data_IF_110047635561
#
_entry.id   IF_110047635561
#
_cell.length_a   1.000
_cell.length_b   1.000
_cell.length_c   1.000
_cell.angle_alpha   90.00
_cell.angle_beta   90.00
_cell.angle_gamma   90.00
#
_symmetry.space_group_name_H-M   'P 1'
#
loop_
_entity.id
_entity.type
_entity.pdbx_description
1 polymer ?
#
# COMPACT_ATOMS: atom_id res chain seq x y z
N UNK A 1 -36.70 -12.65 27.54
CA UNK A 1 -35.51 -12.90 26.79
C UNK A 1 -35.57 -11.89 25.40
N UNK A 2 -36.34 -10.62 25.57
CA UNK A 2 -35.50 -9.69 24.25
C UNK A 2 -35.47 -8.61 24.70
N UNK A 3 -35.17 -8.35 25.80
CA UNK A 3 -34.14 -7.01 26.46
C UNK A 3 -32.05 -7.25 26.62
N UNK A 4 -32.38 -8.50 26.45
CA UNK A 4 -30.71 -8.70 26.49
C UNK A 4 -30.20 -8.53 25.41
N UNK A 5 -30.99 -8.63 24.12
CA UNK A 5 -30.38 -8.58 22.80
C UNK A 5 -30.38 -6.88 22.53
N UNK A 6 -31.19 -6.20 23.03
CA UNK A 6 -31.88 -4.91 22.67
C UNK A 6 -30.21 -4.51 23.50
N UNK A 7 -29.75 -5.09 24.59
CA UNK A 7 -28.12 -3.80 25.38
C UNK A 7 -27.21 -4.71 24.71
N UNK A 8 -26.96 -5.46 24.07
CA UNK A 8 -25.83 -5.70 23.26
C UNK A 8 -25.89 -5.29 21.86
N UNK A 9 -26.55 -4.78 21.17
CA UNK A 9 -27.32 -3.56 19.77
C UNK A 9 -26.45 -2.71 19.95
N UNK A 10 -26.82 -1.90 21.52
CA UNK A 10 -26.74 -0.20 21.95
C UNK A 10 -25.36 -0.47 22.34
N UNK A 11 -24.63 -1.19 22.97
CA UNK A 11 -23.52 -1.70 23.14
C UNK A 11 -22.44 -1.81 22.03
N UNK A 12 -23.21 -2.26 21.11
CA UNK A 12 -21.92 -2.45 19.72
C UNK A 12 -22.07 -1.19 18.97
N UNK A 13 -23.24 -0.68 19.00
CA UNK A 13 -23.90 0.85 18.56
C UNK A 13 -22.49 2.03 18.61
N UNK A 14 -22.72 2.14 20.59
CA UNK A 14 -21.80 3.00 21.29
C UNK A 14 -20.52 2.73 21.20
N UNK A 15 -19.91 1.72 20.84
CA UNK A 15 -18.67 0.76 20.79
C UNK A 15 -18.18 1.52 19.08
N UNK A 16 -18.75 1.16 18.24
CA UNK A 16 -18.53 1.35 16.65
C UNK A 16 -19.05 3.00 16.88
N UNK A 17 -19.30 3.63 17.35
CA UNK A 17 -19.29 5.30 17.26
C UNK A 17 -18.17 5.70 17.69
N UNK A 18 -17.33 5.31 19.00
CA UNK A 18 -16.30 5.56 19.88
C UNK A 18 -15.05 5.53 19.09
N UNK A 19 -14.91 4.00 18.38
CA UNK A 19 -13.80 4.14 17.88
C UNK A 19 -13.16 4.57 16.68
N UNK A 20 -14.29 5.28 15.66
CA UNK A 20 -13.94 6.04 14.58
C UNK A 20 -13.28 7.79 14.95
N UNK A 21 -13.19 7.84 16.45
CA UNK A 21 -12.76 9.22 17.12
C UNK A 21 -10.79 9.15 17.14
N UNK A 22 -10.12 7.97 17.15
CA UNK A 22 -8.93 7.42 17.53
C UNK A 22 -8.45 8.18 16.22
N UNK A 23 -7.24 9.13 16.08
CA UNK A 23 -5.97 9.54 15.94
C UNK A 23 -5.45 8.40 15.26
N UNK A 24 -4.50 8.43 14.25
CA UNK A 24 -3.44 7.67 13.21
C UNK A 24 -2.46 7.33 14.96
N UNK A 25 -2.31 8.27 15.52
CA UNK A 25 -1.28 8.09 15.98
C UNK A 25 -1.79 7.42 17.73
N UNK A 26 -2.82 7.69 17.74
CA UNK A 26 -3.44 7.06 19.04
C UNK A 26 -3.59 5.27 18.84
N UNK A 27 -3.88 4.92 17.55
CA UNK A 27 -4.01 3.31 17.06
C UNK A 27 -2.85 3.06 17.23
N UNK A 28 -1.89 3.22 16.83
CA UNK A 28 -0.60 3.52 16.26
C UNK A 28 0.16 3.29 18.08
N UNK A 29 -0.09 4.16 18.90
CA UNK A 29 0.61 4.00 20.45
C UNK A 29 0.11 2.55 20.81
N UNK A 30 -0.97 2.12 20.51
CA UNK A 30 -1.80 0.93 21.01
C UNK A 30 -1.37 -0.15 20.45
N UNK A 31 -1.00 -0.63 19.39
CA UNK A 31 -0.61 -1.49 18.36
C UNK A 31 0.60 -1.97 18.27
N UNK A 32 1.60 -0.86 18.24
CA UNK A 32 3.29 -0.82 18.34
C UNK A 32 3.58 -2.03 19.61
N UNK A 33 2.74 -1.36 20.57
CA UNK A 33 2.80 -2.49 21.99
C UNK A 33 2.92 -3.77 22.25
N UNK A 34 1.48 -4.20 21.00
CA UNK A 34 1.58 -5.37 20.64
C UNK A 34 1.68 -6.08 19.37
N UNK A 35 2.71 -5.97 19.04
CA UNK A 35 3.46 -6.96 18.00
C UNK A 35 3.28 -8.57 18.23
N UNK A 36 3.16 -8.85 17.45
CA UNK A 36 2.76 -10.54 17.55
C UNK A 36 4.07 -11.38 17.38
N UNK A 37 4.70 -10.56 16.60
CA UNK A 37 5.95 -11.30 15.51
C UNK A 37 6.52 -9.91 14.98
N UNK A 38 7.99 -10.09 15.54
CA UNK A 38 9.37 -9.22 14.86
C UNK A 38 9.16 -9.18 13.28
N UNK A 39 9.20 -7.99 12.69
CA UNK A 39 9.40 -8.01 10.95
C UNK A 39 10.48 -9.11 10.60
N UNK A 40 10.61 -9.88 9.77
CA UNK A 40 11.81 -10.31 9.01
C UNK A 40 12.15 -9.31 8.02
N UNK A 41 13.62 -8.58 8.40
CA UNK A 41 14.02 -7.37 7.66
C UNK A 41 15.01 -8.16 6.59
N UNK A 42 14.57 -7.46 5.59
CA UNK A 42 15.22 -7.74 4.39
C UNK A 42 15.05 -8.97 3.42
N UNK A 43 13.32 -9.58 3.70
CA UNK A 43 13.41 -10.65 3.10
C UNK A 43 11.95 -10.30 2.46
N UNK A 44 11.87 -10.20 0.96
CA UNK A 44 10.89 -10.35 -0.02
C UNK A 44 10.22 -11.78 -0.29
N UNK A 45 8.92 -11.76 -0.36
CA UNK A 45 8.37 -12.99 -0.93
C UNK A 45 8.00 -12.22 -2.41
N UNK A 46 8.59 -12.92 -3.64
CA UNK A 46 7.63 -12.01 -4.73
C UNK A 46 7.21 -12.79 -6.00
N UNK A 47 6.92 -14.64 -5.18
CA UNK A 47 5.58 -15.14 -5.73
C UNK A 47 4.34 -15.40 -5.39
N UNK A 48 3.69 -15.71 -5.39
CA UNK A 48 2.21 -15.44 -5.41
C UNK A 48 1.29 -14.22 -4.35
N UNK A 49 2.39 -13.12 -5.16
CA UNK A 49 1.64 -12.16 -5.30
C UNK A 49 0.30 -11.93 -5.77
N UNK A 50 -0.67 -11.65 -4.24
CA UNK A 50 -2.38 -10.79 -4.67
C UNK A 50 -2.25 -9.39 -5.45
N UNK A 51 -1.56 -8.59 -4.45
CA UNK A 51 -2.00 -7.15 -5.34
C UNK A 51 -1.35 -6.39 -4.71
N UNK A 52 -0.85 -5.49 -5.35
CA UNK A 52 -0.03 -4.05 -4.63
C UNK A 52 -0.85 -2.86 -4.73
N UNK A 53 -0.29 -2.58 -3.43
CA UNK A 53 -0.98 -1.02 -2.97
C UNK A 53 -0.43 0.10 -2.35
N UNK A 54 -0.35 1.05 -2.94
CA UNK A 54 0.18 2.30 -2.31
C UNK A 54 -0.17 3.04 -0.92
N UNK A 55 0.35 2.89 -0.06
CA UNK A 55 0.30 2.81 1.41
C UNK A 55 1.03 4.31 1.66
N UNK A 56 0.09 5.21 3.24
CA UNK A 56 1.03 6.34 4.27
C UNK A 56 1.31 5.41 5.23
N UNK A 57 1.22 4.52 5.66
CA UNK A 57 1.36 3.49 6.72
C UNK A 57 1.65 2.50 6.93
N UNK A 58 2.13 2.20 7.85
CA UNK A 58 2.36 0.08 8.10
C UNK A 58 1.01 -0.54 7.91
N UNK A 59 0.19 -0.04 9.00
CA UNK A 59 -1.16 -0.58 9.93
C UNK A 59 -1.50 -0.78 8.54
N UNK A 60 -1.86 -0.20 7.58
CA UNK A 60 -2.41 0.23 6.83
C UNK A 60 -2.24 -1.24 5.52
N UNK A 61 -1.07 -1.62 5.45
CA UNK A 61 -1.02 -3.04 4.76
C UNK A 61 -1.01 -4.04 5.77
N UNK A 62 -1.26 -4.05 7.09
CA UNK A 62 -1.93 -5.36 7.91
C UNK A 62 -3.16 -5.25 7.33
N UNK A 63 -3.86 -4.11 7.42
CA UNK A 63 -5.33 -4.01 7.38
C UNK A 63 -5.65 -4.52 5.96
N UNK A 64 -4.94 -4.28 5.03
CA UNK A 64 -5.29 -4.53 3.52
C UNK A 64 -5.30 -6.50 3.56
N UNK A 65 -4.06 -6.79 3.95
CA UNK A 65 -4.16 -7.95 4.08
C UNK A 65 -4.76 -9.02 5.05
N UNK A 66 -5.20 -8.30 5.89
CA UNK A 66 -6.15 -8.74 6.84
C UNK A 66 -7.67 -8.79 6.28
N UNK A 67 -8.03 -8.25 5.89
CA UNK A 67 -9.71 -7.80 4.96
C UNK A 67 -9.56 -8.33 3.45
N UNK A 68 -8.18 -8.82 2.47
CA UNK A 68 -8.33 -9.39 1.62
C UNK A 68 -8.52 -10.70 2.00
N UNK A 69 -9.05 -11.42 0.89
CA UNK A 69 -9.44 -13.17 0.96
C UNK A 69 -8.65 -13.78 0.37
N UNK A 70 -7.91 -14.84 1.14
CA UNK A 70 -6.89 -15.32 0.96
C UNK A 70 -5.47 -14.73 1.18
N UNK A 71 -5.37 -13.79 1.67
CA UNK A 71 -3.74 -13.08 2.14
C UNK A 71 -3.22 -13.67 3.07
N UNK A 72 -2.00 -13.99 3.11
CA UNK A 72 -1.23 -14.89 4.50
C UNK A 72 0.12 -14.36 4.95
N UNK A 73 0.48 -13.58 4.36
CA UNK A 73 1.64 -12.24 4.22
C UNK A 73 1.66 -11.33 3.48
N UNK A 74 2.44 -9.95 4.09
CA UNK A 74 3.19 -9.28 3.60
C UNK A 74 4.26 -8.88 3.52
N UNK A 75 4.27 -8.14 2.00
CA UNK A 75 5.60 -7.10 2.47
C UNK A 75 5.54 -5.92 2.25
N UNK A 76 5.91 -4.97 3.48
CA UNK A 76 6.17 -3.69 3.26
C UNK A 76 7.47 -2.91 3.43
N UNK A 77 7.65 -1.57 2.69
CA UNK A 77 8.60 -0.66 1.82
C UNK A 77 8.13 0.41 2.66
N UNK A 78 9.02 0.82 3.93
CA UNK A 78 8.56 1.75 4.29
C UNK A 78 8.85 3.12 3.66
N UNK A 79 10.18 3.08 3.25
CA UNK A 79 10.21 4.62 2.35
C UNK A 79 9.74 4.41 1.43
N UNK A 80 9.25 3.79 0.05
CA UNK A 80 8.46 4.09 -1.02
C UNK A 80 7.03 3.80 -0.23
N UNK A 81 6.18 3.52 1.27
CA UNK A 81 5.07 3.53 0.51
C UNK A 81 4.59 2.40 0.11
N UNK A 82 4.98 1.34 -0.05
CA UNK A 82 4.58 -0.31 -0.94
C UNK A 82 3.78 -1.11 0.10
N UNK A 83 2.95 -1.56 -0.18
CA UNK A 83 2.56 -3.02 0.26
C UNK A 83 2.10 -3.86 -0.24
N UNK A 84 2.81 -5.49 -0.26
CA UNK A 84 2.55 -6.49 -1.57
C UNK A 84 1.60 -7.24 -1.02
N UNK A 85 0.43 -7.63 -0.91
CA UNK A 85 -0.11 -8.73 -0.44
C UNK A 85 0.05 -10.55 -0.88
N UNK A 86 0.44 -11.46 -0.21
CA UNK A 86 1.08 -12.30 -0.96
C UNK A 86 -0.27 -13.45 0.13
N UNK A 87 -0.63 -14.65 -0.85
CA UNK A 87 -1.36 -15.99 -0.15
C UNK A 87 -0.25 -16.99 0.16
N UNK A 88 0.95 -16.73 0.47
CA UNK A 88 1.61 -17.39 1.22
C UNK A 88 2.37 -17.09 2.56
N UNK A 89 2.63 -17.95 3.36
CA UNK A 89 3.96 -17.61 4.43
C UNK A 89 5.27 -17.90 3.78
N UNK A 90 6.26 -17.32 4.53
CA UNK A 90 7.46 -16.91 4.65
C UNK A 90 8.30 -18.67 4.77
N UNK A 91 7.42 -19.26 5.63
CA UNK A 91 7.85 -20.87 6.23
C UNK A 91 7.16 -21.69 5.25
N UNK A 92 6.38 -21.76 4.46
CA UNK A 92 5.81 -22.42 3.15
C UNK A 92 7.10 -22.25 2.29
N UNK A 93 7.33 -20.59 1.55
CA UNK A 93 8.61 -20.74 0.43
C UNK A 93 9.89 -21.27 1.05
N UNK A 94 10.29 -21.69 2.29
CA UNK A 94 11.57 -22.06 2.43
C UNK A 94 11.72 -23.73 1.64
N UNK A 95 10.96 -23.98 0.95
CA UNK A 95 10.52 -25.19 0.17
C UNK A 95 11.07 -25.32 -1.37
N UNK A 96 10.71 -23.66 -2.14
CA UNK A 96 11.09 -23.75 -3.49
C UNK A 96 11.23 -21.51 -3.77
N UNK A 97 12.46 -22.00 -4.29
CA UNK A 97 13.19 -20.50 -4.01
C UNK A 97 13.04 -20.05 -5.37
N UNK A 98 12.55 -18.54 -4.92
CA UNK A 98 13.04 -17.52 -6.04
C UNK A 98 13.14 -16.15 -4.60
N UNK A 99 13.71 -16.28 -3.80
CA UNK A 99 14.13 -15.14 -2.53
C UNK A 99 15.10 -14.05 -3.55
N UNK A 100 14.77 -12.85 -3.51
CA UNK A 100 15.77 -12.18 -3.81
C UNK A 100 16.39 -11.98 -2.18
N UNK A 101 16.97 -12.79 -1.71
CA UNK A 101 18.01 -12.13 -0.31
C UNK A 101 19.07 -10.80 -0.74
N UNK A 102 18.79 -9.84 -0.94
CA UNK A 102 19.19 -8.93 -1.48
C UNK A 102 20.13 -7.84 -0.34
N UNK A 103 21.77 -7.46 -0.52
CA UNK A 103 22.36 -6.96 0.31
C UNK A 103 21.49 -5.74 1.18
N UNK A 104 20.48 -5.46 0.20
CA UNK A 104 20.35 -4.17 0.39
C UNK A 104 18.63 -3.84 1.59
N UNK A 105 18.56 -2.89 2.46
CA UNK A 105 18.14 -2.61 3.28
C UNK A 105 16.91 -1.92 2.57
N UNK A 106 15.76 -2.26 2.82
CA UNK A 106 14.50 -1.20 2.81
C UNK A 106 13.07 -1.72 2.61
N UNK A 107 12.78 -3.48 3.33
CA UNK A 107 11.68 -4.01 3.00
C UNK A 107 11.83 -5.20 3.84
N UNK A 108 10.71 -4.94 4.50
CA UNK A 108 10.05 -5.81 5.90
C UNK A 108 8.75 -6.81 5.43
N UNK A 109 9.48 -8.17 5.68
CA UNK A 109 8.74 -9.19 5.94
C UNK A 109 7.17 -9.27 7.04
N UNK A 110 6.36 -9.76 7.17
CA UNK A 110 5.24 -9.59 7.64
C UNK A 110 3.92 -10.53 7.40
N UNK A 111 4.27 -11.48 8.51
CA UNK A 111 2.83 -12.59 8.46
C UNK A 111 1.16 -11.42 8.64
N UNK A 112 0.79 -12.08 8.22
CA UNK A 112 -1.07 -11.98 8.17
C UNK A 112 -1.41 -11.26 9.71
N UNK A 113 -0.56 -11.69 10.75
CA UNK A 113 -1.06 -11.37 12.28
C UNK A 113 0.42 -10.90 13.13
N UNK A 114 1.30 -10.22 12.37
CA UNK A 114 1.81 -9.80 12.90
C UNK A 114 1.90 -8.63 13.65
N UNK A 115 0.81 -7.31 13.35
CA UNK A 115 0.49 -6.68 14.16
C UNK A 115 -1.09 -7.02 14.43
N UNK A 116 -1.17 -7.32 15.80
CA UNK A 116 -2.22 -7.63 16.37
C UNK A 116 -3.06 -6.34 16.52
N UNK A 117 -4.26 -5.91 16.29
CA UNK A 117 -5.03 -5.09 16.21
C UNK A 117 -6.07 -6.24 16.73
N UNK A 118 -6.90 -6.08 17.85
CA UNK A 118 -8.50 -6.72 18.35
C UNK A 118 -8.87 -6.38 16.91
N UNK A 119 -9.85 -7.51 16.28
CA UNK A 119 -10.62 -7.54 15.80
C UNK A 119 -11.51 -6.80 15.20
N UNK A 120 -12.28 -6.25 16.33
CA UNK A 120 -13.08 -5.17 16.89
C UNK A 120 -12.50 -3.63 16.39
N UNK A 121 -11.55 -3.20 16.10
CA UNK A 121 -10.84 -2.24 15.51
C UNK A 121 -10.67 -2.37 13.56
N UNK A 122 -10.70 -3.44 13.72
CA UNK A 122 -10.65 -3.39 11.91
C UNK A 122 -12.15 -3.38 11.52
N UNK A 123 -12.65 -2.21 10.52
CA UNK A 123 -14.04 -2.52 10.22
C UNK A 123 -13.82 -2.00 8.91
N UNK A 124 -14.68 -3.70 8.38
CA UNK A 124 -14.91 -3.72 7.00
C UNK A 124 -16.32 -2.36 6.63
N UNK A 125 -15.83 -2.02 5.50
CA UNK A 125 -17.45 -1.28 4.93
C UNK A 125 -18.65 -2.21 5.61
N UNK A 126 -19.60 -0.92 5.36
CA UNK A 126 -21.14 -1.86 6.21
C UNK A 126 -21.51 -2.81 4.85
N UNK A 127 -22.91 -3.07 4.73
CA UNK A 127 -22.92 -4.20 3.76
C UNK A 127 -23.06 -3.77 2.08
N UNK A 128 -22.61 -2.64 2.55
CA UNK A 128 -22.61 -2.27 0.70
C UNK A 128 -21.25 -1.84 0.52
N UNK A 129 -20.06 -2.31 -0.31
CA UNK A 129 -18.78 -1.88 -0.61
C UNK A 129 -18.87 -0.97 -2.03
N UNK A 130 -18.66 -0.06 -1.55
CA UNK A 130 -18.39 1.06 -3.04
C UNK A 130 -17.21 0.54 -3.56
N UNK A 131 -16.04 0.28 -3.32
CA UNK A 131 -15.14 -0.02 -3.89
C UNK A 131 -14.83 -0.54 -5.32
N UNK A 132 -14.45 -0.33 -6.38
CA UNK A 132 -14.20 -0.97 -7.78
C UNK A 132 -12.66 -2.09 -7.85
N UNK A 133 -12.94 -2.60 -9.17
CA UNK A 133 -11.51 -2.51 -9.46
C UNK A 133 -10.55 -3.54 -8.67
N UNK A 134 -10.93 -4.42 -7.37
CA UNK A 134 -9.87 -4.74 -6.30
C UNK A 134 -9.75 -4.01 -5.21
N UNK A 135 -10.17 -2.89 -4.95
CA UNK A 135 -9.87 -2.12 -4.24
C UNK A 135 -10.32 -2.60 -2.94
N UNK A 136 -9.76 -2.46 -2.05
CA UNK A 136 -9.97 -2.62 -0.22
C UNK A 136 -10.88 -1.78 0.26
N UNK A 137 -12.29 -2.05 0.70
CA UNK A 137 -12.65 -1.00 1.56
C UNK A 137 -12.40 -0.55 2.68
N UNK A 138 -11.57 0.13 3.50
CA UNK A 138 -11.35 -0.20 4.97
C UNK A 138 -12.33 1.67 5.28
N UNK A 139 -12.24 1.76 6.71
CA UNK A 139 -13.22 2.84 7.20
C UNK A 139 -12.00 3.66 7.98
N UNK A 140 -12.53 4.89 7.54
CA UNK A 140 -11.16 5.54 7.70
C UNK A 140 -10.89 5.92 9.14
N UNK A 141 -9.82 5.14 9.75
CA UNK A 141 -8.82 5.74 10.78
C UNK A 141 -7.95 6.53 10.30
N UNK A 142 -7.51 7.87 10.76
CA UNK A 142 -6.35 8.50 9.89
C UNK A 142 -6.69 9.61 9.74
N UNK A 143 -7.14 10.51 10.12
CA UNK A 143 -6.66 12.13 9.35
C UNK A 143 -5.98 12.30 8.85
N UNK A 144 -5.52 11.58 7.54
CA UNK A 144 -4.49 12.52 6.64
C UNK A 144 -5.13 13.23 5.35
N UNK A 145 -4.76 14.27 5.36
CA UNK A 145 -4.78 15.33 4.27
C UNK A 145 -5.85 16.29 4.58
N UNK A 146 -6.59 16.53 5.37
CA UNK A 146 -6.76 18.55 5.84
C UNK A 146 -8.02 18.74 5.10
N UNK A 147 -8.75 17.76 4.61
CA UNK A 147 -10.80 17.89 4.18
C UNK A 147 -11.48 17.01 4.98
N UNK A 148 -11.87 17.95 6.14
CA UNK A 148 -13.51 17.13 6.67
C UNK A 148 -14.40 16.28 5.90
N UNK A 149 -14.06 15.12 6.54
CA UNK A 149 -15.00 14.13 6.32
C UNK A 149 -15.75 13.74 7.28
N UNK A 150 -17.07 13.04 7.38
CA UNK A 150 -17.74 12.85 8.39
C UNK A 150 -16.60 11.37 9.43
N UNK A 151 -16.48 11.35 10.59
CA UNK A 151 -15.76 9.97 10.83
C UNK A 151 -16.75 9.15 10.07
N UNK A 152 -15.92 7.62 10.05
CA UNK A 152 -16.77 6.64 8.91
C UNK A 152 -17.11 6.49 7.89
N UNK A 153 -16.81 7.20 7.28
CA UNK A 153 -17.05 7.49 5.75
C UNK A 153 -16.27 6.23 4.99
N UNK A 154 -16.62 5.02 4.27
CA UNK A 154 -15.99 4.04 3.14
C UNK A 154 -14.47 5.11 2.69
N UNK A 155 -13.19 4.08 2.69
CA UNK A 155 -11.84 4.61 2.22
C UNK A 155 -12.07 3.81 1.44
N UNK A 156 -11.71 3.56 -0.46
CA UNK A 156 -11.44 2.61 -0.95
C UNK A 156 -9.38 2.69 -0.93
N UNK A 157 -8.84 1.62 -0.68
CA UNK A 157 -7.66 2.19 -1.03
C UNK A 157 -7.52 1.14 -2.20
N UNK A 158 -6.82 1.95 -3.48
CA UNK A 158 -6.64 1.53 -4.30
C UNK A 158 -5.46 0.58 -5.17
N UNK A 159 -6.19 -0.17 -5.64
CA UNK A 159 -4.70 -1.00 -6.17
C UNK A 159 -3.43 -0.22 -6.93
N UNK A 160 -2.32 -0.57 -6.93
CA UNK A 160 -1.58 -0.02 -7.91
C UNK A 160 -2.35 0.11 -9.42
N UNK A 161 -2.20 1.09 -10.15
CA UNK A 161 -2.63 1.17 -11.58
C UNK A 161 -4.12 1.80 -11.06
N UNK A 162 -4.67 1.67 -10.40
CA UNK A 162 -6.09 2.58 -10.20
C UNK A 162 -6.05 3.69 -9.20
N UNK A 163 -6.82 4.73 -9.23
CA UNK A 163 -7.24 5.86 -8.52
C UNK A 163 -8.79 6.48 -8.65
N UNK A 164 -9.14 7.55 -8.24
CA UNK A 164 -10.40 7.92 -7.77
C UNK A 164 -11.02 7.65 -6.59
N UNK A 165 -12.20 8.34 -6.50
CA UNK A 165 -12.23 7.97 -5.06
C UNK A 165 -13.12 6.77 -4.58
N UNK A 166 -13.12 5.81 -5.56
CA UNK A 166 -13.67 3.97 -5.66
C UNK A 166 -12.73 3.43 -5.94
N UNK A 167 -11.48 3.95 -6.75
CA UNK A 167 -11.18 3.12 -7.57
C UNK A 167 -11.01 2.96 -8.65
N UNK A 168 -12.07 3.75 -9.29
CA UNK A 168 -12.89 3.57 -10.69
C UNK A 168 -12.01 4.07 -12.01
N UNK A 169 -11.08 4.70 -11.68
CA UNK A 169 -10.00 5.65 -13.05
C UNK A 169 -8.79 4.37 -12.86
N UNK A 170 -8.98 3.66 -14.01
CA UNK A 170 -7.50 3.01 -14.29
C UNK A 170 -6.05 4.00 -14.81
N UNK A 171 -5.26 3.88 -14.33
CA UNK A 171 -3.99 4.92 -14.89
C UNK A 171 -3.29 4.50 -15.87
N UNK A 172 -3.74 5.38 -17.02
CA UNK A 172 -2.93 5.27 -18.14
C UNK A 172 -2.36 6.40 -18.90
N UNK A 173 -1.10 6.06 -19.56
CA UNK A 173 -1.07 7.00 -20.23
C UNK A 173 -0.96 7.25 -22.20
N UNK A 174 -0.92 8.96 -22.07
CA UNK A 174 -1.13 9.11 -23.37
C UNK A 174 0.41 9.34 -24.05
N UNK A 175 0.28 9.10 -25.57
CA UNK A 175 1.75 9.08 -26.24
C UNK A 175 2.89 8.58 -25.34
N UNK A 176 4.02 9.28 -25.05
CA UNK A 176 4.89 9.01 -24.75
C UNK A 176 5.11 8.81 -22.91
N UNK A 177 3.37 9.77 -22.48
CA UNK A 177 3.67 9.78 -20.97
C UNK A 177 4.26 11.21 -20.13
N UNK A 178 4.52 11.87 -21.02
CA UNK A 178 5.24 13.14 -20.53
C UNK A 178 4.43 13.50 -19.36
N UNK A 179 2.49 13.37 -19.96
CA UNK A 179 1.91 14.18 -18.97
C UNK A 179 1.37 13.46 -18.01
N UNK A 180 2.07 12.17 -17.83
CA UNK A 180 1.50 10.71 -16.66
C UNK A 180 1.19 11.33 -15.23
N UNK A 181 0.41 11.90 -14.79
CA UNK A 181 0.83 11.70 -13.21
C UNK A 181 -0.25 10.74 -12.14
N UNK A 182 -0.27 9.73 -13.28
CA UNK A 182 -0.55 8.31 -11.92
C UNK A 182 0.49 7.64 -10.84
N UNK A 183 -0.18 7.08 -10.17
CA UNK A 183 0.88 6.60 -9.23
C UNK A 183 1.26 5.21 -9.08
N UNK A 184 1.22 4.83 -9.67
CA UNK A 184 2.52 3.44 -10.75
C UNK A 184 3.75 3.73 -10.16
N UNK A 185 4.25 2.57 -9.06
CA UNK A 185 5.25 2.59 -8.59
C UNK A 185 6.33 1.58 -8.70
N UNK A 186 6.05 0.91 -9.64
CA UNK A 186 6.49 -0.27 -10.15
C UNK A 186 6.80 -0.46 -11.50
N UNK A 187 8.43 -1.17 -11.96
CA UNK A 187 8.41 -1.47 -13.42
C UNK A 187 7.41 -2.39 -13.87
N UNK A 188 7.92 -2.86 -15.38
CA UNK A 188 7.11 -3.82 -15.89
C UNK A 188 8.11 -5.24 -15.49
N UNK A 189 8.77 -5.43 -14.75
CA UNK A 189 9.09 -6.72 -14.03
C UNK A 189 8.76 -6.98 -12.84
N UNK A 190 8.22 -5.88 -11.84
CA UNK A 190 7.52 -5.56 -10.95
C UNK A 190 8.57 -4.95 -9.70
N UNK A 191 10.06 -4.64 -10.16
CA UNK A 191 10.93 -3.72 -9.30
C UNK A 191 10.02 -2.50 -8.84
N UNK A 192 10.27 -2.53 -7.61
CA UNK A 192 10.20 -1.22 -6.72
C UNK A 192 10.73 -0.18 -7.38
N UNK A 193 10.29 0.86 -7.76
CA UNK A 193 10.73 2.06 -7.98
C UNK A 193 11.33 2.96 -7.04
N UNK A 194 12.81 3.11 -7.24
CA UNK A 194 13.31 4.59 -6.29
C UNK A 194 12.75 5.52 -6.34
N UNK A 195 13.08 6.62 -4.69
CA UNK A 195 12.31 7.84 -5.27
C UNK A 195 13.06 8.66 -5.67
N UNK A 196 12.46 9.48 -6.92
CA UNK A 196 13.07 10.92 -7.13
C UNK A 196 14.03 11.88 -6.57
N UNK A 197 13.66 11.93 -5.60
CA UNK A 197 14.59 12.95 -4.60
C UNK A 197 15.68 11.56 -3.44
N UNK A 198 16.34 10.51 -3.71
CA UNK A 198 17.01 9.67 -3.64
C UNK A 198 17.63 9.74 -4.74
N UNK A 199 19.46 9.57 -4.12
CA UNK A 199 20.21 9.15 -4.46
C UNK A 199 21.03 7.92 -4.47
N UNK A 200 19.85 6.67 -3.81
CA UNK A 200 20.56 5.40 -3.10
C UNK A 200 19.18 4.97 -3.99
N UNK A 201 19.73 3.53 -4.38
CA UNK A 201 20.86 2.93 -5.12
C UNK A 201 21.75 3.38 -6.49
N UNK A 202 20.62 4.43 -6.89
CA UNK A 202 21.21 4.82 -8.49
C UNK A 202 20.93 6.64 -8.51
N UNK A 203 22.43 6.87 -8.29
CA UNK A 203 22.76 8.87 -7.92
C UNK A 203 22.16 8.95 -10.02
N UNK A 204 21.48 10.23 -9.78
CA UNK A 204 20.99 10.79 -10.64
C UNK A 204 20.72 12.12 -10.93
N UNK A 205 20.52 12.89 -11.54
CA UNK A 205 20.80 14.24 -12.25
C UNK A 205 18.89 14.73 -12.59
N UNK A 206 18.26 13.83 -12.26
CA UNK A 206 16.51 13.75 -12.80
C UNK A 206 15.93 13.79 -11.27
N UNK A 207 16.11 15.03 -10.46
CA UNK A 207 15.56 15.39 -9.60
C UNK A 207 14.64 16.66 -9.99
N UNK A 208 13.51 16.06 -8.54
CA UNK A 208 12.19 17.04 -8.61
C UNK A 208 12.56 18.71 -8.84
N UNK A 209 13.46 19.38 -8.24
CA UNK A 209 14.53 20.33 -8.17
C UNK A 209 15.15 20.37 -9.44
N UNK A 210 15.74 19.39 -10.32
CA UNK A 210 16.22 19.65 -11.65
C UNK A 210 15.01 19.70 -12.61
N UNK A 211 14.09 19.03 -12.72
CA UNK A 211 12.69 18.81 -13.08
C UNK A 211 11.69 19.28 -12.73
N UNK A 212 11.22 20.50 -12.41
CA UNK A 212 10.01 20.73 -11.70
C UNK A 212 8.99 20.76 -12.51
N UNK A 213 9.02 20.51 -13.89
CA UNK A 213 7.70 20.38 -14.24
C UNK A 213 6.81 19.20 -14.54
N UNK A 214 8.29 18.20 -14.34
CA UNK A 214 7.98 16.94 -14.76
C UNK A 214 7.21 16.24 -13.16
N UNK A 215 6.77 16.47 -12.54
CA UNK A 215 5.65 15.96 -11.54
C UNK A 215 6.64 14.43 -11.26
N UNK A 216 7.61 14.76 -10.72
CA UNK A 216 8.86 13.74 -10.19
C UNK A 216 8.70 13.58 -8.80
N UNK A 217 7.32 13.27 -8.34
CA UNK A 217 6.76 13.00 -7.02
C UNK A 217 6.82 11.47 -6.22
N UNK A 218 7.52 11.32 -4.89
CA UNK A 218 7.75 10.14 -4.55
C UNK A 218 8.21 9.06 -5.45
N UNK A 219 7.87 7.94 -5.89
CA UNK A 219 9.08 6.86 -6.69
C UNK A 219 7.94 6.70 -7.66
N UNK A 220 7.08 7.26 -8.42
CA UNK A 220 6.09 7.28 -9.86
C UNK A 220 6.46 7.53 -10.68
N UNK A 221 6.05 6.79 -11.46
CA UNK A 221 6.85 6.40 -12.98
C UNK A 221 6.47 7.56 -13.58
N UNK A 222 7.40 8.02 -13.91
CA UNK A 222 7.62 9.34 -15.02
C UNK A 222 8.48 9.66 -15.91
N UNK A 223 7.64 10.60 -17.56
CA UNK A 223 9.02 10.85 -18.45
C UNK A 223 9.68 11.86 -18.58
N UNK A 224 10.57 12.63 -17.47
CA UNK A 224 11.12 13.51 -17.62
C UNK A 224 11.88 14.08 -18.87
N UNK A 225 12.77 13.16 -19.62
CA UNK A 225 13.74 13.15 -20.61
C UNK A 225 13.17 12.65 -22.15
N UNK A 226 11.93 11.97 -22.27
CA UNK A 226 11.01 11.93 -23.58
C UNK A 226 11.51 10.58 -24.17
N UNK A 227 11.47 9.31 -23.11
CA UNK A 227 11.42 8.06 -23.71
C UNK A 227 10.43 7.94 -24.34
N UNK A 228 10.17 6.06 -24.79
CA UNK A 228 9.10 5.88 -25.27
C UNK A 228 7.99 5.63 -24.58
N UNK A 229 8.27 5.99 -23.31
CA UNK A 229 7.08 5.36 -21.87
C UNK A 229 7.29 5.82 -20.86
N UNK A 230 6.21 5.97 -19.78
CA UNK A 230 7.21 6.16 -18.10
C UNK A 230 7.94 5.19 -17.92
N UNK A 231 8.92 5.72 -16.61
CA UNK A 231 10.27 4.77 -16.13
C UNK A 231 10.42 5.16 -15.15
N UNK A 232 10.80 4.83 -14.02
CA UNK A 232 11.57 4.96 -13.29
C UNK A 232 13.13 4.46 -12.94
N UNK A 233 13.81 5.00 -12.16
CA UNK A 233 14.55 4.32 -11.23
C UNK A 233 14.41 3.40 -10.35
N UNK A 234 15.00 1.74 -10.92
CA UNK A 234 14.69 0.67 -9.68
C UNK A 234 15.16 0.82 -8.42
N UNK A 235 15.05 0.23 -6.98
CA UNK A 235 15.47 -0.25 -6.02
C UNK A 235 16.23 -1.00 -6.32
N UNK A 236 16.62 -2.19 -7.25
CA UNK A 236 17.36 -2.71 -7.63
C UNK A 236 18.84 -2.71 -7.75
N UNK A 237 20.11 -2.83 -7.28
CA UNK A 237 21.43 -2.35 -8.16
C UNK A 237 21.85 -2.89 -9.05
N UNK A 238 20.71 -4.09 -9.41
CA UNK A 238 21.08 -4.40 -10.84
C UNK A 238 20.83 -3.81 -12.23
N UNK A 239 19.49 -3.44 -11.84
CA UNK A 239 18.91 -2.62 -12.70
C UNK A 239 18.44 -0.91 -12.79
N UNK A 240 19.59 -0.09 -13.44
CA UNK A 240 19.96 1.54 -12.90
C UNK A 240 18.11 1.98 -12.82
N UNK A 241 17.33 1.68 -14.28
CA UNK A 241 16.23 2.24 -14.57
C UNK A 241 15.54 0.92 -15.23
N UNK A 242 13.78 1.55 -15.32
CA UNK A 242 13.33 0.28 -16.36
C UNK A 242 11.80 1.16 -16.69
N UNK A 243 11.44 1.03 -17.71
CA UNK A 243 9.92 1.10 -17.83
C UNK A 243 8.91 0.77 -16.93
N UNK A 244 8.03 1.05 -17.28
CA UNK A 244 6.74 1.08 -15.98
C UNK A 244 5.60 0.19 -17.30
N UNK A 245 4.75 -0.87 -16.18
CA UNK A 245 3.73 -1.17 -17.13
C UNK A 245 2.28 -0.32 -16.85
N UNK A 246 2.51 0.70 -17.57
CA UNK A 246 1.74 1.81 -18.03
C UNK A 246 0.49 1.26 -19.17
N UNK A 247 -0.68 1.06 -19.13
CA UNK A 247 -1.33 1.28 -20.17
C UNK A 247 -1.69 2.52 -21.29
N UNK A 248 -1.92 2.34 -22.43
CA UNK A 248 -2.02 3.35 -22.87
C UNK A 248 -3.53 3.64 -22.95
N UNK A 249 -4.00 4.95 -23.00
CA UNK A 249 -5.30 5.56 -22.93
C UNK A 249 -5.50 5.66 -24.88
#
# INVERSE_FOLDING_TARGET
MKVLQFYVFFAAALLQSSLCYLTEEEILRRVETNVNSQPVKNTRLTQNLIQRYQITHRLQCSQLCFLTKGCQSYNYYEEEGICELNDQTYLQGLVDFSFQTGKDPGWEYHDRYSFYMIRAWWHECSAHNPCQNGAVCTRKVLKSSGVERPPCAPLCVCPVGYSGRHCEIQDCQEGSGASYRGKVPVTTTGKVCQRWNSQTPHGHSKTPANYPSSGLEQNYCRNPDGESGVWCYTTDPGTRWELCDVPTC
#
